data_IF_786973067211
#
_entry.id   IF_786973067211
#
_cell.length_a   1.000
_cell.length_b   1.000
_cell.length_c   1.000
_cell.angle_alpha   90.00
_cell.angle_beta   90.00
_cell.angle_gamma   90.00
#
_symmetry.space_group_name_H-M   'P 1'
#
loop_
_entity.id
_entity.type
_entity.pdbx_description
1 polymer ?
#
# COMPACT_ATOMS: atom_id res chain seq x y z
N UNK A 1 -16.72 18.90 -18.17
CA UNK A 1 -15.95 19.46 -16.67
C UNK A 1 -14.29 19.01 -17.37
N UNK A 2 -13.77 20.28 -17.23
CA UNK A 2 -12.46 19.71 -17.37
C UNK A 2 -11.50 20.02 -16.01
N UNK A 3 -10.83 18.45 -15.61
CA UNK A 3 -10.04 18.18 -14.77
C UNK A 3 -9.09 19.31 -14.34
N UNK A 4 -8.51 19.76 -12.93
CA UNK A 4 -7.65 20.30 -12.83
C UNK A 4 -5.91 20.58 -13.56
N UNK A 5 -6.40 19.14 -13.94
CA UNK A 5 -4.76 18.77 -14.52
C UNK A 5 -4.37 18.31 -16.33
N UNK A 6 -5.76 18.90 -16.67
CA UNK A 6 -6.23 18.30 -17.90
C UNK A 6 -6.63 17.24 -18.53
N UNK A 7 -6.55 15.77 -17.80
CA UNK A 7 -6.65 14.84 -18.15
C UNK A 7 -8.26 14.52 -18.15
N UNK A 8 -8.38 13.34 -19.20
CA UNK A 8 -10.07 12.83 -19.40
C UNK A 8 -10.31 12.21 -18.12
N UNK A 9 -11.83 12.20 -17.70
CA UNK A 9 -12.54 11.47 -16.66
C UNK A 9 -11.88 10.02 -16.80
N UNK A 10 -11.50 8.96 -17.72
CA UNK A 10 -11.31 7.88 -17.49
C UNK A 10 -9.78 7.64 -17.55
N UNK A 11 -8.95 8.76 -17.13
CA UNK A 11 -7.19 8.30 -17.18
C UNK A 11 -6.91 8.42 -15.97
N UNK A 12 -5.83 8.10 -15.83
CA UNK A 12 -4.72 7.58 -14.88
C UNK A 12 -3.80 8.75 -14.90
N UNK A 13 -3.39 9.36 -13.53
CA UNK A 13 -2.06 10.38 -13.29
C UNK A 13 -1.50 9.37 -13.93
N UNK A 14 -0.08 10.24 -13.98
CA UNK A 14 1.28 9.39 -14.86
C UNK A 14 1.85 8.58 -12.98
N UNK A 15 2.18 7.30 -13.77
CA UNK A 15 2.31 6.07 -12.46
C UNK A 15 3.84 5.52 -12.85
N UNK A 16 4.30 5.96 -11.24
CA UNK A 16 5.90 4.82 -11.61
C UNK A 16 5.97 4.02 -10.47
N UNK A 17 7.07 3.11 -10.55
CA UNK A 17 7.21 1.83 -9.35
C UNK A 17 8.95 2.03 -9.89
N UNK A 18 9.19 2.77 -8.84
CA UNK A 18 10.74 2.53 -8.38
C UNK A 18 11.53 1.36 -7.66
N UNK A 19 11.94 0.24 -7.84
CA UNK A 19 11.79 -0.72 -7.04
C UNK A 19 13.14 -0.61 -5.86
N UNK A 20 13.55 -1.27 -5.38
CA UNK A 20 14.69 -1.05 -5.01
C UNK A 20 15.24 -0.13 -4.12
N UNK A 21 14.28 0.80 -3.81
CA UNK A 21 14.40 2.68 -3.34
C UNK A 21 15.17 2.32 -2.06
N UNK A 22 14.98 1.25 -1.35
CA UNK A 22 15.81 1.17 0.38
C UNK A 22 16.50 -0.11 -0.18
N UNK A 23 17.93 -0.69 0.20
CA UNK A 23 18.66 -1.80 0.24
C UNK A 23 18.35 -2.66 1.69
N UNK A 24 18.11 -2.06 2.90
CA UNK A 24 17.70 -2.78 3.91
C UNK A 24 16.76 -3.95 4.02
N UNK A 25 15.18 -3.57 3.44
CA UNK A 25 13.91 -4.36 3.61
C UNK A 25 14.00 -5.31 2.48
N UNK A 26 13.66 -6.81 2.47
CA UNK A 26 13.82 -7.86 1.82
C UNK A 26 13.18 -6.90 -0.06
N UNK A 27 11.76 -6.26 0.46
CA UNK A 27 11.26 -5.57 -0.45
C UNK A 27 10.94 -4.51 -0.69
N UNK A 28 11.78 -3.13 -1.41
CA UNK A 28 11.30 -1.93 -1.20
C UNK A 28 10.52 -1.22 -2.92
N UNK A 29 9.76 -0.65 -2.39
CA UNK A 29 9.45 -0.02 -4.01
C UNK A 29 8.84 1.38 -3.45
N UNK A 30 9.21 2.88 -4.10
CA UNK A 30 8.93 3.95 -4.05
C UNK A 30 7.89 3.81 -5.36
N UNK A 31 6.40 3.92 -4.94
CA UNK A 31 5.58 4.15 -6.03
C UNK A 31 4.97 6.06 -5.83
N UNK A 32 4.53 6.12 -7.33
CA UNK A 32 4.53 7.57 -8.06
C UNK A 32 2.90 7.50 -8.15
N UNK A 33 1.98 8.66 -8.06
CA UNK A 33 0.82 8.26 -9.18
C UNK A 33 0.32 9.80 -8.89
N UNK A 34 0.83 10.34 -9.65
CA UNK A 34 1.16 11.73 -10.07
C UNK A 34 2.16 12.45 -9.22
N UNK A 35 1.52 13.40 -8.22
CA UNK A 35 2.04 13.77 -6.95
C UNK A 35 1.98 13.36 -5.64
N UNK A 36 1.46 11.81 -5.61
CA UNK A 36 1.53 10.97 -4.35
C UNK A 36 2.57 10.28 -4.59
N UNK A 37 3.21 10.13 -3.74
CA UNK A 37 4.60 9.40 -3.38
C UNK A 37 3.99 8.66 -2.15
N UNK A 38 4.77 7.18 -2.00
CA UNK A 38 4.45 6.48 -0.99
C UNK A 38 5.74 5.44 -1.18
N UNK A 39 6.86 5.25 -0.38
CA UNK A 39 7.61 4.34 0.26
C UNK A 39 7.01 2.82 0.57
N UNK A 40 6.91 2.39 0.13
CA UNK A 40 6.31 0.72 0.66
C UNK A 40 7.50 -0.46 0.56
N UNK A 41 7.73 -0.92 1.96
CA UNK A 41 8.86 -1.79 2.53
C UNK A 41 8.40 -3.10 2.97
N UNK A 42 8.94 -4.16 2.43
CA UNK A 42 8.18 -5.70 2.77
C UNK A 42 9.99 -6.07 3.75
N UNK A 43 9.58 -6.32 4.62
CA UNK A 43 9.99 -6.87 6.19
C UNK A 43 9.66 -8.47 6.23
N UNK A 44 10.48 -9.56 6.33
CA UNK A 44 10.37 -10.89 6.50
C UNK A 44 11.03 -11.22 8.22
N UNK A 45 9.76 -11.88 8.84
CA UNK A 45 10.38 -12.57 10.57
C UNK A 45 10.17 -13.70 9.87
N UNK A 46 11.22 -14.21 10.99
CA UNK A 46 10.94 -15.94 10.53
C UNK A 46 10.03 -16.41 11.78
N UNK A 47 9.43 -15.78 12.38
CA UNK A 47 8.08 -16.10 13.50
C UNK A 47 7.12 -15.89 13.06
N UNK A 48 5.84 -16.15 13.52
CA UNK A 48 4.56 -15.94 13.26
C UNK A 48 3.89 -15.26 14.20
N UNK A 49 2.64 -14.28 14.31
CA UNK A 49 1.76 -13.68 15.72
C UNK A 49 1.83 -14.75 16.57
N UNK A 50 1.36 -14.83 17.91
CA UNK A 50 0.93 -15.58 18.62
C UNK A 50 0.33 -16.82 18.63
N UNK A 51 -1.37 -16.53 18.35
CA UNK A 51 -2.38 -16.94 18.13
C UNK A 51 -2.04 -17.66 16.55
N UNK A 52 -0.81 -17.83 15.77
CA UNK A 52 -1.05 -18.85 14.89
C UNK A 52 0.50 -19.99 14.60
N UNK A 53 1.36 -19.67 15.81
CA UNK A 53 2.30 -20.82 15.91
C UNK A 53 1.38 -21.82 16.19
N UNK A 54 2.37 -23.05 15.53
CA UNK A 54 2.00 -24.37 15.60
C UNK A 54 0.54 -24.50 14.50
N UNK A 55 0.61 -23.64 13.43
CA UNK A 55 -0.61 -23.42 12.19
C UNK A 55 -0.47 -24.28 10.87
N UNK A 56 0.82 -23.93 10.77
CA UNK A 56 2.25 -24.26 9.62
C UNK A 56 1.58 -23.30 8.37
N UNK A 57 1.06 -22.30 8.88
CA UNK A 57 0.78 -20.77 7.99
C UNK A 57 0.99 -19.71 8.62
N UNK A 58 1.68 -18.63 7.47
CA UNK A 58 2.22 -17.39 7.17
C UNK A 58 1.26 -16.57 7.66
N UNK A 59 1.80 -15.43 7.83
CA UNK A 59 0.66 -14.12 7.41
C UNK A 59 1.30 -12.80 6.81
N UNK A 60 0.53 -12.49 6.46
CA UNK A 60 0.74 -10.68 5.44
C UNK A 60 0.04 -9.51 6.32
N UNK A 61 0.98 -8.70 7.12
CA UNK A 61 0.32 -7.46 7.60
C UNK A 61 0.84 -6.88 7.14
N UNK A 62 0.17 -5.29 7.29
CA UNK A 62 0.68 -4.23 6.76
C UNK A 62 0.32 -3.11 7.72
N UNK A 63 1.43 -1.84 7.77
CA UNK A 63 1.41 -0.60 8.18
C UNK A 63 1.47 0.24 7.58
N UNK A 64 0.54 1.64 8.00
CA UNK A 64 0.60 2.59 7.40
C UNK A 64 1.08 4.00 7.78
N UNK A 65 1.32 4.70 7.36
CA UNK A 65 1.91 6.20 7.88
C UNK A 65 1.77 7.40 7.53
N UNK A 66 2.14 8.49 7.40
CA UNK A 66 2.02 9.44 6.74
C UNK A 66 2.81 10.39 7.54
N UNK A 67 3.77 10.84 6.57
CA UNK A 67 4.97 12.08 6.93
C UNK A 67 4.42 12.84 7.80
N UNK A 68 4.59 13.70 8.84
CA UNK A 68 4.42 15.29 8.96
C UNK A 68 4.41 16.12 7.82
N UNK A 69 4.84 16.57 7.18
CA UNK A 69 5.08 17.02 5.75
C UNK A 69 4.30 16.46 4.42
N UNK A 70 4.08 15.42 5.01
CA UNK A 70 3.33 15.05 3.36
C UNK A 70 2.20 15.72 2.85
N UNK A 71 0.85 16.16 3.92
CA UNK A 71 0.36 17.03 3.24
C UNK A 71 0.53 18.82 3.56
N UNK A 72 -0.24 19.57 2.85
CA UNK A 72 -0.39 20.78 3.03
C UNK A 72 -0.22 21.31 4.01
N UNK A 73 -1.32 21.13 5.21
CA UNK A 73 -1.09 21.13 6.74
C UNK A 73 -0.62 20.06 7.79
N UNK A 74 0.62 20.16 8.33
CA UNK A 74 1.28 19.54 9.04
C UNK A 74 0.56 18.12 9.63
N UNK A 75 0.88 16.85 9.52
CA UNK A 75 0.60 16.09 10.17
C UNK A 75 1.20 15.44 11.50
N UNK A 76 0.28 15.48 12.71
CA UNK A 76 0.95 15.33 14.30
C UNK A 76 1.33 13.86 14.08
N UNK A 77 2.72 13.51 14.58
CA UNK A 77 2.90 12.00 14.54
C UNK A 77 2.05 11.17 15.44
N UNK A 78 1.34 10.00 15.10
CA UNK A 78 1.01 9.61 16.35
C UNK A 78 1.53 8.85 17.34
N UNK A 79 2.75 8.58 16.99
CA UNK A 79 3.40 8.39 18.20
C UNK A 79 3.63 9.54 19.37
N UNK A 80 3.77 10.69 18.81
CA UNK A 80 3.42 11.58 19.91
C UNK A 80 2.64 11.80 20.92
N UNK A 81 1.30 11.33 19.92
CA UNK A 81 0.05 11.12 20.35
C UNK A 81 -0.83 10.16 21.40
N UNK A 82 0.37 9.45 21.21
CA UNK A 82 -0.14 7.56 22.07
C UNK A 82 -0.66 7.00 21.61
N UNK A 83 -1.19 7.38 19.85
CA UNK A 83 -2.23 6.40 19.87
C UNK A 83 -2.47 6.49 18.00
N UNK A 84 -2.57 5.46 18.00
CA UNK A 84 -3.31 5.45 16.23
C UNK A 84 -4.70 6.09 16.00
N UNK A 85 -4.68 6.88 14.41
CA UNK A 85 -5.90 7.04 14.19
C UNK A 85 -6.43 6.03 13.45
N UNK A 86 -8.23 6.02 13.69
CA UNK A 86 -9.22 5.29 13.23
C UNK A 86 -8.88 5.24 11.69
N UNK A 87 -8.44 6.34 11.03
CA UNK A 87 -7.77 6.67 9.51
C UNK A 87 -7.14 5.45 9.22
N UNK A 88 -6.05 5.32 10.00
CA UNK A 88 -4.49 4.78 9.75
C UNK A 88 -4.94 3.24 10.14
N UNK A 89 -5.42 2.88 11.08
CA UNK A 89 -5.98 1.85 11.28
C UNK A 89 -6.87 1.04 10.35
N UNK A 90 -8.37 1.71 9.85
CA UNK A 90 -8.65 1.39 8.61
C UNK A 90 -8.13 0.55 7.37
N UNK A 91 -7.07 2.15 7.12
CA UNK A 91 -6.43 1.97 5.69
C UNK A 91 -5.20 0.43 6.11
N UNK A 92 -4.49 0.60 7.15
CA UNK A 92 -3.74 -1.16 7.98
C UNK A 92 -4.35 -1.94 7.31
N UNK A 93 -5.95 -2.37 7.72
CA UNK A 93 -6.47 -3.67 7.71
C UNK A 93 -6.81 -3.54 5.90
N UNK A 94 -7.19 -2.40 5.27
CA UNK A 94 -7.40 -2.57 4.01
C UNK A 94 -6.35 -2.81 3.36
N UNK A 95 -4.89 -2.67 3.45
CA UNK A 95 -3.88 -3.13 2.62
C UNK A 95 -3.81 -4.83 3.12
N UNK A 96 -3.61 -4.93 4.18
CA UNK A 96 -3.12 -6.12 4.81
C UNK A 96 -4.11 -7.45 4.30
N UNK A 97 -5.55 -6.91 4.29
CA UNK A 97 -6.36 -7.91 3.23
C UNK A 97 -6.53 -8.01 2.02
N UNK A 98 -6.12 -6.79 1.36
CA UNK A 98 -5.55 -7.19 0.22
C UNK A 98 -4.42 -7.48 -0.13
N UNK A 99 -3.19 -7.50 0.59
CA UNK A 99 -2.62 -8.68 0.15
C UNK A 99 -2.65 -9.76 0.25
N UNK A 100 -3.00 -10.28 1.56
CA UNK A 100 -3.13 -11.66 1.86
C UNK A 100 -4.23 -12.64 0.82
N UNK A 101 -5.41 -11.74 0.39
CA UNK A 101 -6.17 -12.57 -0.54
C UNK A 101 -4.92 -12.98 -2.04
N UNK A 102 -3.86 -12.59 -2.07
CA UNK A 102 -3.27 -13.21 -3.12
C UNK A 102 -2.01 -13.97 -2.77
N UNK A 103 -2.07 -14.16 -1.70
CA UNK A 103 -0.67 -14.89 -0.78
C UNK A 103 -1.47 -16.69 -0.14
N UNK A 104 -0.86 -17.22 -0.88
CA UNK A 104 -1.25 -18.35 -0.24
C UNK A 104 -0.32 -18.47 1.36
N UNK A 105 -0.95 -18.60 2.53
CA UNK A 105 -0.46 -18.41 3.55
C UNK A 105 0.16 -19.86 4.05
N UNK A 106 -0.50 -20.99 3.85
CA UNK A 106 0.28 -22.43 3.54
C UNK A 106 2.17 -22.38 3.10
N UNK A 107 1.84 -22.15 1.45
CA UNK A 107 3.20 -21.92 0.95
C UNK A 107 4.33 -21.14 1.52
N UNK A 108 3.74 -19.82 1.99
CA UNK A 108 4.53 -18.70 2.95
C UNK A 108 5.05 -19.86 3.77
N UNK A 109 4.88 -20.75 4.97
CA UNK A 109 5.13 -21.09 5.94
C UNK A 109 4.80 -20.38 7.18
N UNK A 110 5.42 -20.92 8.37
CA UNK A 110 5.47 -19.92 9.56
C UNK A 110 6.55 -18.74 9.49
N UNK A 111 6.45 -17.69 8.73
CA UNK A 111 6.80 -16.54 8.57
C UNK A 111 5.73 -15.25 8.51
N UNK A 112 5.88 -14.46 8.84
CA UNK A 112 5.07 -12.73 8.59
C UNK A 112 5.86 -12.16 8.05
N UNK A 113 5.53 -11.91 7.04
CA UNK A 113 5.18 -10.42 5.98
C UNK A 113 4.72 -9.09 6.72
N UNK A 114 5.51 -8.13 6.86
CA UNK A 114 5.15 -6.54 7.28
C UNK A 114 5.17 -6.11 6.35
N UNK A 115 3.98 -5.18 5.54
CA UNK A 115 4.51 -4.32 4.45
C UNK A 115 3.73 -2.73 4.81
N UNK A 116 5.02 -1.69 5.36
CA UNK A 116 4.92 -0.88 5.80
C UNK A 116 4.93 0.25 4.44
N UNK A 117 3.96 0.80 4.73
CA UNK A 117 3.40 2.13 3.51
C UNK A 117 3.43 3.25 4.14
N UNK A 118 4.65 4.26 4.08
CA UNK A 118 4.86 5.39 4.39
C UNK A 118 4.65 6.66 3.29
N UNK A 119 3.54 7.48 3.43
CA UNK A 119 3.21 8.09 2.87
C UNK A 119 4.25 9.59 2.70
N UNK A 120 4.62 9.78 1.53
CA UNK A 120 6.54 11.33 1.53
C UNK A 120 5.60 12.11 0.97
N UNK A 121 4.50 12.06 0.54
CA UNK A 121 3.69 13.22 -0.09
C UNK A 121 1.94 12.73 -0.59
N UNK A 122 1.47 13.30 -0.08
CA UNK A 122 -0.37 13.22 -0.08
C UNK A 122 -1.11 14.23 -1.45
N UNK A 123 -1.61 13.62 -2.77
CA UNK A 123 -2.51 14.38 -3.17
C UNK A 123 -3.20 13.10 -3.89
N UNK A 124 -3.74 12.86 -2.79
CA UNK A 124 -5.16 11.96 -3.12
C UNK A 124 -4.90 10.81 -3.71
N UNK A 125 -5.39 9.78 -3.29
CA UNK A 125 -5.37 8.13 -3.78
C UNK A 125 -4.35 7.80 -3.03
N UNK A 126 -3.46 7.42 -1.67
CA UNK A 126 -2.62 7.16 -0.76
C UNK A 126 -2.41 5.81 -0.67
N UNK A 127 -3.87 5.59 -0.15
CA UNK A 127 -4.34 4.07 0.31
C UNK A 127 -4.51 3.35 -0.98
N UNK A 128 -4.92 3.36 -1.94
CA UNK A 128 -4.63 2.73 -3.64
C UNK A 128 -3.34 2.30 -4.18
N UNK A 129 -2.17 3.76 -3.78
CA UNK A 129 -0.94 3.69 -4.14
C UNK A 129 -0.25 2.59 -2.92
N UNK A 130 -0.34 2.80 -1.79
CA UNK A 130 -0.11 1.99 -0.83
C UNK A 130 -0.59 0.25 -1.15
N UNK A 131 -1.34 0.04 -1.70
CA UNK A 131 -1.75 -1.62 -1.97
C UNK A 131 -0.83 -1.71 -3.19
N UNK A 132 -0.90 -0.93 -4.47
CA UNK A 132 -0.16 -1.23 -5.37
C UNK A 132 1.81 -1.38 -5.46
N UNK A 133 2.04 -0.66 -4.28
CA UNK A 133 3.48 -0.33 -4.01
C UNK A 133 3.64 -1.45 -3.45
N UNK A 134 2.76 -1.82 -2.15
CA UNK A 134 2.81 -2.77 -1.35
C UNK A 134 2.87 -4.21 -1.75
N UNK A 135 2.15 -4.42 -3.06
CA UNK A 135 2.46 -5.54 -3.70
C UNK A 135 3.50 -6.03 -4.61
N UNK A 136 3.97 -5.00 -4.87
CA UNK A 136 5.32 -5.06 -5.71
C UNK A 136 6.71 -5.14 -4.56
N UNK A 137 6.17 -4.12 -3.96
CA UNK A 137 7.34 -4.71 -2.25
C UNK A 137 7.28 -6.30 -1.67
N UNK A 138 5.95 -6.58 -1.72
CA UNK A 138 5.67 -8.03 -1.33
C UNK A 138 6.34 -9.42 -2.21
N UNK A 139 6.01 -9.03 -3.28
CA UNK A 139 6.52 -9.92 -4.52
C UNK A 139 8.01 -9.98 -4.67
N UNK A 140 9.04 -8.72 -4.33
CA UNK A 140 10.27 -8.67 -4.67
C UNK A 140 10.72 -9.72 -3.45
N UNK A 141 10.21 -9.45 -1.95
CA UNK A 141 10.44 -9.50 -0.50
C UNK A 141 10.72 -11.78 -0.92
N UNK A 142 9.36 -12.02 -1.44
CA UNK A 142 9.03 -13.15 -1.52
C UNK A 142 9.88 -14.25 -2.83
N UNK A 143 9.94 -13.10 -3.86
CA UNK A 143 10.77 -13.87 -4.73
C UNK A 143 12.48 -13.87 -4.40
N UNK A 144 13.06 -12.91 -3.41
CA UNK A 144 14.04 -13.09 -2.75
C UNK A 144 14.05 -14.34 -1.92
N UNK A 145 13.15 -14.54 -0.53
CA UNK A 145 13.19 -16.16 -0.43
C UNK A 145 13.24 -17.12 -0.97
N UNK A 146 12.64 -17.13 -2.25
CA UNK A 146 12.59 -18.35 -3.08
C UNK A 146 14.00 -18.43 -3.48
N UNK A 147 14.66 -17.44 -4.22
CA UNK A 147 15.69 -17.47 -4.79
C UNK A 147 17.32 -17.58 -3.81
N UNK A 148 16.66 -17.54 -2.58
CA UNK A 148 17.82 -17.99 -1.36
C UNK A 148 17.70 -19.50 -0.87
N UNK A 149 16.18 -20.12 -1.52
CA UNK A 149 16.20 -21.19 -1.16
C UNK A 149 15.23 -21.38 0.03
N UNK A 150 15.32 -19.89 0.81
CA UNK A 150 14.26 -19.94 2.32
C UNK A 150 12.82 -21.28 1.95
N UNK A 151 12.26 -21.03 1.23
CA UNK A 151 11.16 -21.51 0.72
C UNK A 151 11.27 -21.87 -0.99
N UNK A 152 10.51 -22.96 -1.13
CA UNK A 152 10.46 -23.28 -2.92
C UNK A 152 10.20 -22.76 -3.77
N UNK A 153 8.62 -21.75 -3.90
CA UNK A 153 7.82 -21.35 -4.74
C UNK A 153 7.31 -20.09 -4.25
N UNK A 154 7.13 -18.98 -5.04
CA UNK A 154 6.83 -17.44 -4.84
C UNK A 154 5.05 -18.22 -4.29
N UNK A 155 4.31 -17.73 -3.25
CA UNK A 155 3.69 -18.02 -2.65
C UNK A 155 2.24 -17.15 -3.17
N UNK A 156 2.84 -15.86 -4.30
CA UNK A 156 1.88 -15.53 -4.44
C UNK A 156 0.93 -16.16 -5.89
N UNK A 157 -0.43 -16.13 -5.73
CA UNK A 157 -1.01 -16.74 -6.71
C UNK A 157 -1.85 -15.57 -8.04
N UNK A 158 -2.23 -14.12 -7.79
CA UNK A 158 -2.22 -13.45 -8.09
C UNK A 158 -1.89 -12.24 -8.13
N UNK A 159 -2.18 -11.02 -8.96
CA UNK A 159 -1.92 -9.87 -8.85
C UNK A 159 -2.61 -9.06 -8.64
N UNK A 160 -2.53 -7.91 -7.27
CA UNK A 160 -3.32 -6.83 -7.01
C UNK A 160 -2.75 -5.67 -7.33
N UNK A 161 -3.96 -4.60 -7.61
CA UNK A 161 -3.79 -3.57 -7.83
C UNK A 161 -4.99 -2.84 -6.95
N UNK A 162 -5.38 -1.61 -6.87
CA UNK A 162 -5.60 -0.97 -6.44
C UNK A 162 -6.37 0.91 -7.01
N UNK A 163 -7.30 1.13 -7.11
CA UNK A 163 -7.25 3.11 -7.85
C UNK A 163 -8.94 3.36 -7.33
N UNK A 164 -8.64 4.91 -7.10
CA UNK A 164 -9.41 5.45 -6.43
C UNK A 164 -10.45 5.79 -7.30
N UNK A 165 -11.72 5.84 -7.62
CA UNK A 165 -13.14 6.46 -8.79
C UNK A 165 -14.15 7.63 -7.70
N UNK A 166 -14.62 8.45 -8.33
CA UNK A 166 -15.71 9.22 -7.21
C UNK A 166 -16.32 9.81 -8.59
N UNK A 167 -17.48 10.74 -8.13
CA UNK A 167 -18.01 11.81 -8.97
C UNK A 167 -17.94 12.69 -8.56
N UNK A 168 -17.27 13.48 -9.73
CA UNK A 168 -17.18 15.25 -9.16
C UNK A 168 -18.48 15.70 -10.65
N UNK A 169 -19.21 16.79 -9.52
CA UNK A 169 -20.06 17.21 -10.36
C UNK A 169 -20.91 16.39 -11.61
N UNK A 170 -21.59 15.69 -10.97
CA UNK A 170 -21.90 14.30 -11.80
C UNK A 170 -21.49 13.64 -12.77
N UNK A 171 -19.84 14.18 -12.72
CA UNK A 171 -19.12 13.01 -13.47
C UNK A 171 -18.36 12.18 -13.08
N UNK A 172 -18.58 10.53 -13.55
CA UNK A 172 -17.76 10.01 -12.84
C UNK A 172 -16.19 9.84 -13.16
N UNK A 173 -14.93 9.78 -12.05
CA UNK A 173 -13.44 10.72 -12.95
C UNK A 173 -12.62 9.35 -12.23
N UNK A 174 -11.91 9.04 -12.65
CA UNK A 174 -11.05 7.64 -11.97
C UNK A 174 -9.21 8.60 -11.34
N UNK A 175 -9.33 8.24 -10.24
CA UNK A 175 -7.73 8.45 -9.92
C UNK A 175 -8.09 9.62 -9.50
N UNK A 176 -8.70 10.12 -7.98
CA UNK A 176 -8.63 11.65 -7.77
C UNK A 176 -7.78 12.50 -6.82
N UNK A 177 -7.00 13.52 -7.50
CA UNK A 177 -6.28 13.78 -6.35
C UNK A 177 -6.91 14.44 -5.65
N UNK A 178 -5.98 15.17 -4.55
CA UNK A 178 -6.56 15.81 -3.53
C UNK A 178 -7.82 16.63 -3.55
N UNK A 179 -7.62 17.80 -4.87
CA UNK A 179 -8.65 19.25 -5.22
C UNK A 179 -9.42 18.42 -5.52
N UNK A 180 -9.64 17.17 -6.23
CA UNK A 180 -11.03 16.60 -6.57
C UNK A 180 -11.45 15.45 -5.56
N UNK A 181 -11.00 14.95 -4.56
CA UNK A 181 -11.28 14.03 -3.26
C UNK A 181 -12.27 14.51 -2.59
N UNK A 182 -10.99 16.11 -1.91
CA UNK A 182 -12.12 16.95 -1.09
C UNK A 182 -13.62 17.72 -1.66
N UNK A 183 -13.86 17.35 -2.75
CA UNK A 183 -14.93 18.25 -2.71
C UNK A 183 -16.16 16.89 -3.72
N UNK A 184 -15.84 15.92 -3.77
CA UNK A 184 -16.35 14.38 -4.87
C UNK A 184 -18.09 14.42 -3.79
N UNK A 185 -18.72 14.24 -4.60
CA UNK A 185 -19.94 13.94 -4.32
C UNK A 185 -19.82 12.40 -3.83
N UNK A 186 -19.49 11.88 -4.37
CA UNK A 186 -19.58 9.98 -3.77
C UNK A 186 -17.57 9.71 -4.44
N UNK A 187 -17.07 9.36 -2.94
CA UNK A 187 -15.80 8.46 -3.38
C UNK A 187 -15.69 7.36 -3.70
N UNK A 188 -14.88 6.17 -4.12
CA UNK A 188 -14.24 4.75 -3.28
C UNK A 188 -12.94 4.32 -4.01
N UNK A 189 -12.56 3.52 -2.97
CA UNK A 189 -11.28 2.78 -3.44
C UNK A 189 -11.41 1.59 -3.18
#
# INVERSE_FOLDING_TARGET
MTRPDGRTPDQLRPMSFQRDFTEMSAGSVLVTVGRTRVLCTASIDEDVPRWMKGSGKGWVTAEYSMLPGSSPERVDREAAKGKQSGRTVEIQRLIGRSLRVACDMRALGERQVVVDCDVLQADGGTRTASICGGFLALHDALTRLVQSGAIKENPLHSYVAAISVGVCNGVPVLDLPYVEDSTAEVDMN
#
